data_IF_473717252393
#
_entry.id   IF_473717252393
#
_cell.length_a   1.000
_cell.length_b   1.000
_cell.length_c   1.000
_cell.angle_alpha   90.00
_cell.angle_beta   90.00
_cell.angle_gamma   90.00
#
_symmetry.space_group_name_H-M   'P 1'
#
loop_
_entity.id
_entity.type
_entity.pdbx_description
1 polymer ?
#
# COMPACT_ATOMS: atom_id res chain seq x y z
N UNK A 1 10.25 5.91 -32.81
CA UNK A 1 10.01 6.18 -31.28
C UNK A 1 9.16 7.68 -30.88
N UNK A 2 9.86 8.39 -31.72
CA UNK A 2 8.82 10.00 -31.63
C UNK A 2 7.24 9.92 -31.66
N UNK A 3 7.27 9.16 -33.15
CA UNK A 3 5.68 9.32 -33.65
C UNK A 3 4.63 8.80 -32.69
N UNK A 4 4.67 7.79 -31.62
CA UNK A 4 4.07 7.64 -30.93
C UNK A 4 3.25 8.73 -29.92
N UNK A 5 4.10 9.56 -29.57
CA UNK A 5 3.94 9.98 -28.27
C UNK A 5 3.36 11.93 -28.71
N UNK A 6 3.48 11.86 -30.05
CA UNK A 6 2.37 13.43 -31.01
C UNK A 6 0.89 12.53 -31.07
N UNK A 7 0.71 11.26 -31.17
CA UNK A 7 -0.73 10.98 -31.17
C UNK A 7 -0.81 10.99 -29.86
N UNK A 8 -0.60 10.70 -28.90
CA UNK A 8 -1.18 10.74 -27.50
C UNK A 8 -1.50 12.03 -27.24
N UNK A 9 -0.85 13.02 -27.60
CA UNK A 9 -0.90 14.42 -27.04
C UNK A 9 -1.94 15.04 -27.86
N UNK A 10 -2.20 14.46 -29.19
CA UNK A 10 -3.26 15.32 -29.65
C UNK A 10 -4.31 14.58 -29.64
N UNK A 11 -4.58 13.48 -29.13
CA UNK A 11 -5.97 12.93 -28.44
C UNK A 11 -6.42 13.36 -27.34
N UNK A 12 -5.69 13.59 -26.59
CA UNK A 12 -6.11 14.34 -25.17
C UNK A 12 -6.45 15.87 -25.21
N UNK A 13 -5.79 16.46 -26.24
CA UNK A 13 -6.33 17.73 -26.70
C UNK A 13 -7.54 18.00 -27.25
N UNK A 14 -7.92 17.09 -28.01
CA UNK A 14 -9.41 17.02 -28.67
C UNK A 14 -10.67 16.57 -27.77
N UNK A 15 -10.12 15.86 -26.62
CA UNK A 15 -11.21 15.48 -25.40
C UNK A 15 -11.66 16.60 -24.28
N UNK A 16 -10.67 17.65 -24.68
CA UNK A 16 -11.03 19.14 -23.74
C UNK A 16 -12.46 19.87 -24.63
N UNK A 17 -12.95 19.44 -25.29
CA UNK A 17 -14.01 20.97 -25.76
C UNK A 17 -15.55 20.16 -25.70
N UNK A 18 -15.92 19.85 -24.53
CA UNK A 18 -16.92 19.75 -24.56
C UNK A 18 -17.31 20.35 -23.05
N UNK A 19 -17.93 21.82 -22.97
CA UNK A 19 -18.12 22.69 -22.15
C UNK A 19 -19.44 21.86 -21.43
N UNK A 20 -19.05 21.48 -20.03
CA UNK A 20 -20.01 21.61 -18.86
C UNK A 20 -19.65 22.99 -17.99
N UNK A 21 -21.14 23.60 -18.24
CA UNK A 21 -21.02 24.68 -16.89
C UNK A 21 -21.56 24.04 -15.60
N UNK A 22 -20.48 24.23 -14.57
CA UNK A 22 -20.76 24.17 -13.32
C UNK A 22 -20.88 25.17 -12.49
N UNK A 23 -22.27 25.17 -12.08
CA UNK A 23 -22.97 26.25 -10.94
C UNK A 23 -21.82 26.17 -9.93
N UNK A 24 -21.64 27.46 -9.77
CA UNK A 24 -20.63 28.09 -8.48
C UNK A 24 -21.70 27.52 -7.06
N UNK A 25 -21.02 26.85 -5.88
CA UNK A 25 -22.09 26.60 -4.58
C UNK A 25 -20.84 27.56 -4.01
N UNK A 26 -21.71 28.55 -2.97
CA UNK A 26 -20.37 29.27 -2.48
C UNK A 26 -20.30 28.78 -1.25
N UNK A 27 -19.06 28.91 -0.43
CA UNK A 27 -18.42 28.57 0.29
C UNK A 27 -19.02 29.81 1.88
N UNK A 28 -19.61 29.04 2.71
CA UNK A 28 -19.85 29.75 3.37
C UNK A 28 -18.85 29.70 4.59
N UNK A 29 -18.47 30.70 4.94
CA UNK A 29 -16.79 31.16 5.98
C UNK A 29 -17.44 30.92 7.54
N UNK A 30 -16.82 30.05 7.81
CA UNK A 30 -17.01 29.66 9.57
C UNK A 30 -15.57 30.28 10.20
N UNK A 31 -15.71 31.68 11.40
CA UNK A 31 -15.12 32.16 12.00
C UNK A 31 -14.74 31.40 13.07
N UNK A 32 -13.90 31.12 13.73
CA UNK A 32 -13.27 31.34 14.82
C UNK A 32 -12.17 30.86 15.65
N UNK A 33 -11.15 30.54 16.30
CA UNK A 33 -9.94 30.22 17.05
C UNK A 33 -10.27 29.51 18.12
N UNK A 34 -9.64 28.38 18.36
CA UNK A 34 -9.49 28.01 19.63
C UNK A 34 -8.69 28.19 20.70
N UNK A 35 -8.22 28.34 21.99
CA UNK A 35 -7.53 28.63 22.28
C UNK A 35 -6.94 27.35 22.92
N UNK A 36 -5.41 28.32 22.77
CA UNK A 36 -4.32 27.20 22.73
C UNK A 36 -4.00 26.60 24.44
N UNK A 37 -3.76 24.90 23.91
CA UNK A 37 -3.14 24.15 25.50
C UNK A 37 -2.12 25.08 26.29
N UNK A 38 -2.60 25.27 26.99
CA UNK A 38 -1.27 25.37 28.33
C UNK A 38 -0.29 24.79 28.04
N UNK A 39 1.26 24.82 28.20
CA UNK A 39 2.38 24.46 28.26
C UNK A 39 2.48 23.43 29.92
N UNK A 40 2.52 22.46 30.15
CA UNK A 40 2.74 21.93 31.93
C UNK A 40 4.35 21.74 31.25
N UNK A 41 4.96 22.42 32.04
CA UNK A 41 6.94 21.79 31.88
C UNK A 41 6.90 21.12 32.86
N UNK A 42 7.21 20.04 32.92
CA UNK A 42 7.98 18.75 33.45
C UNK A 42 9.19 18.31 33.63
N UNK A 43 10.47 19.22 33.88
CA UNK A 43 11.31 18.75 33.96
C UNK A 43 11.72 17.28 33.85
N UNK A 44 12.37 16.52 33.15
CA UNK A 44 13.11 15.10 33.24
C UNK A 44 14.33 15.10 32.46
N UNK A 45 15.09 15.22 33.32
CA UNK A 45 16.68 15.67 33.17
C UNK A 45 17.28 13.99 33.01
N UNK A 46 17.62 13.71 31.82
CA UNK A 46 17.55 12.26 31.39
C UNK A 46 18.37 12.63 30.04
N UNK A 47 19.56 12.38 29.53
CA UNK A 47 20.76 12.42 28.57
C UNK A 47 19.74 11.89 26.85
N UNK A 48 18.43 12.62 26.59
CA UNK A 48 18.04 12.00 25.55
C UNK A 48 18.80 12.62 24.29
N UNK A 49 19.12 11.58 23.23
CA UNK A 49 19.59 11.66 22.01
C UNK A 49 18.24 12.30 21.58
N UNK A 50 18.87 13.28 20.62
CA UNK A 50 18.03 14.63 19.74
C UNK A 50 16.77 14.22 18.69
N UNK A 51 16.83 12.59 18.57
CA UNK A 51 16.04 12.36 17.34
C UNK A 51 14.67 11.92 18.10
N UNK A 52 13.57 12.59 17.01
CA UNK A 52 12.05 11.96 17.63
C UNK A 52 12.13 10.17 17.39
N UNK A 53 10.93 9.36 17.53
CA UNK A 53 10.74 8.36 17.27
C UNK A 53 10.64 7.89 15.71
N UNK A 54 11.53 6.59 15.71
CA UNK A 54 11.20 5.62 13.99
C UNK A 54 10.19 6.11 13.71
N UNK A 55 9.68 6.53 12.98
CA UNK A 55 8.36 5.93 11.97
C UNK A 55 8.81 5.16 10.83
N UNK A 56 7.13 4.40 10.89
CA UNK A 56 7.15 3.70 9.95
C UNK A 56 5.71 3.80 9.19
N UNK A 57 5.40 3.38 8.01
CA UNK A 57 4.96 3.52 7.39
C UNK A 57 3.92 2.42 6.86
N UNK A 58 2.96 2.00 6.74
CA UNK A 58 2.47 1.50 5.71
C UNK A 58 1.28 0.02 6.66
N UNK A 59 0.29 -0.62 5.47
CA UNK A 59 -0.74 -1.37 6.59
C UNK A 59 -0.33 -2.40 6.32
N UNK A 60 0.43 -2.81 7.16
CA UNK A 60 0.72 -4.86 7.00
C UNK A 60 1.38 -4.68 8.74
N UNK A 61 0.59 -6.64 8.95
CA UNK A 61 0.93 -6.67 10.63
C UNK A 61 2.35 -6.98 10.29
N UNK A 62 2.86 -6.93 9.41
CA UNK A 62 4.70 -7.45 9.90
C UNK A 62 5.01 -5.74 10.15
N UNK A 63 4.63 -5.30 9.76
CA UNK A 63 4.98 -3.47 10.43
C UNK A 63 5.04 -3.70 12.18
N UNK A 64 3.45 -3.95 12.27
CA UNK A 64 3.25 -3.98 14.08
C UNK A 64 4.09 -5.32 14.54
N UNK A 65 4.55 -6.19 14.00
CA UNK A 65 5.58 -7.21 14.75
C UNK A 65 7.02 -6.36 14.56
N UNK A 66 7.41 -5.89 13.85
CA UNK A 66 8.51 -5.15 13.58
C UNK A 66 8.52 -4.04 14.93
N UNK A 67 8.02 -3.46 15.27
CA UNK A 67 7.94 -2.40 15.92
C UNK A 67 7.82 -2.98 17.52
N UNK A 68 7.44 -4.10 17.86
CA UNK A 68 7.30 -4.60 18.62
C UNK A 68 9.19 -4.98 19.01
N UNK A 69 9.64 -5.55 18.03
CA UNK A 69 11.00 -6.16 18.16
C UNK A 69 11.42 -4.61 18.60
N UNK A 70 11.83 -3.92 18.19
CA UNK A 70 12.15 -2.61 17.57
C UNK A 70 11.80 -1.94 19.39
N UNK A 71 10.95 -1.99 19.81
CA UNK A 71 10.69 -0.82 21.78
C UNK A 71 11.09 -2.30 22.38
N UNK A 72 11.39 -3.59 22.18
CA UNK A 72 12.23 -4.68 22.91
C UNK A 72 13.36 -4.37 23.29
N UNK A 73 14.04 -3.19 22.43
CA UNK A 73 15.39 -2.91 22.07
C UNK A 73 15.79 -1.41 22.63
N UNK A 74 14.35 -0.69 22.96
CA UNK A 74 14.64 0.57 23.18
C UNK A 74 14.15 1.88 21.96
N UNK A 75 13.45 1.16 21.02
CA UNK A 75 14.05 1.98 19.88
C UNK A 75 12.35 2.35 19.41
N UNK A 76 11.47 3.84 20.23
CA UNK A 76 10.53 3.80 19.72
C UNK A 76 10.05 4.06 18.02
N UNK A 77 9.13 3.71 18.13
CA UNK A 77 8.77 3.48 16.91
C UNK A 77 6.97 3.76 16.58
N UNK A 78 6.78 4.96 15.52
CA UNK A 78 5.44 5.25 15.82
C UNK A 78 4.86 4.36 14.23
N UNK A 79 4.00 4.12 14.62
CA UNK A 79 2.97 3.67 12.97
C UNK A 79 2.21 4.52 12.65
N UNK A 80 2.37 4.48 11.12
CA UNK A 80 1.31 5.26 10.25
C UNK A 80 0.67 4.34 9.09
N UNK A 81 -0.19 4.07 9.54
CA UNK A 81 -1.34 3.02 8.47
C UNK A 81 -1.76 3.27 7.13
N UNK A 82 -1.10 3.53 6.29
CA UNK A 82 -1.52 4.09 5.33
C UNK A 82 -1.00 3.17 3.79
N UNK A 83 -1.71 3.18 2.49
CA UNK A 83 -1.03 2.93 1.36
C UNK A 83 0.36 2.61 0.69
N UNK A 84 0.95 1.67 0.17
CA UNK A 84 2.60 1.33 -0.27
C UNK A 84 2.86 3.05 -1.05
N UNK A 85 1.52 2.99 -1.98
CA UNK A 85 2.39 4.81 -2.94
C UNK A 85 2.49 5.89 -1.74
N UNK A 86 1.42 6.12 -0.72
CA UNK A 86 1.12 7.06 -0.13
C UNK A 86 2.57 6.96 0.92
N UNK A 87 3.28 5.82 1.25
CA UNK A 87 4.30 5.62 2.41
C UNK A 87 5.62 5.74 1.57
N UNK A 88 5.37 5.50 0.61
CA UNK A 88 6.56 5.93 -0.33
C UNK A 88 7.12 7.44 -0.72
N UNK A 89 5.73 7.77 -0.63
CA UNK A 89 5.89 9.00 -1.43
C UNK A 89 6.01 10.44 0.29
N UNK A 90 5.38 10.02 1.00
CA UNK A 90 6.22 10.02 2.36
C UNK A 90 7.34 9.97 3.03
N UNK A 91 8.04 9.03 2.45
CA UNK A 91 9.03 8.64 2.60
C UNK A 91 10.21 9.32 1.72
N UNK A 92 9.79 9.69 0.79
CA UNK A 92 10.66 10.85 0.02
C UNK A 92 10.34 12.08 0.88
N UNK A 93 9.39 12.45 1.24
CA UNK A 93 9.15 13.93 1.92
C UNK A 93 9.91 14.36 3.29
N UNK A 94 10.23 12.96 3.54
CA UNK A 94 10.86 12.77 4.61
C UNK A 94 10.07 12.78 6.15
N UNK A 95 8.86 12.81 5.81
CA UNK A 95 7.94 12.70 6.61
C UNK A 95 7.92 11.31 7.51
N UNK A 96 8.53 10.25 7.06
CA UNK A 96 8.50 8.94 7.19
C UNK A 96 9.77 8.08 7.32
N UNK A 97 10.49 7.20 8.05
CA UNK A 97 11.59 6.83 8.24
C UNK A 97 12.10 5.64 7.04
N UNK A 98 10.83 4.61 7.27
CA UNK A 98 10.63 3.04 6.36
C UNK A 98 9.09 3.27 6.22
N UNK A 99 9.36 2.69 5.22
CA UNK A 99 7.43 2.57 4.23
C UNK A 99 7.82 0.55 3.57
N UNK A 100 6.51 -0.05 4.37
CA UNK A 100 5.97 -1.33 3.82
C UNK A 100 5.23 -0.98 2.42
N UNK A 101 5.70 -1.82 1.55
CA UNK A 101 5.68 -1.59 0.11
C UNK A 101 4.73 -2.88 -1.05
N UNK A 102 4.24 -2.98 -1.32
CA UNK A 102 3.94 -4.08 -2.27
C UNK A 102 3.75 -3.27 -3.72
N UNK A 103 4.23 -2.87 -4.32
CA UNK A 103 3.37 -1.81 -5.59
C UNK A 103 4.03 -2.42 -6.89
N UNK A 104 3.05 -3.05 -7.18
CA UNK A 104 3.57 -3.99 -8.76
C UNK A 104 3.79 -3.08 -10.13
N UNK A 105 4.58 -3.75 -11.03
CA UNK A 105 4.82 -2.88 -11.80
C UNK A 105 4.51 -3.56 -13.41
N UNK A 106 3.49 -3.27 -13.61
CA UNK A 106 3.29 -3.54 -15.11
C UNK A 106 4.04 -3.95 -16.39
N UNK A 107 4.96 -3.03 -16.40
CA UNK A 107 6.05 -3.07 -17.38
C UNK A 107 7.36 -4.39 -17.19
N UNK A 108 7.72 -4.13 -16.01
CA UNK A 108 8.50 -5.34 -15.61
C UNK A 108 8.62 -6.42 -14.91
N UNK A 109 7.00 -6.66 -14.93
CA UNK A 109 6.72 -7.62 -14.11
C UNK A 109 7.00 -8.33 -12.80
N UNK A 110 7.00 -7.28 -12.46
CA UNK A 110 8.19 -7.19 -11.01
C UNK A 110 7.28 -6.29 -9.71
N UNK A 111 7.62 -6.25 -8.43
CA UNK A 111 7.25 -5.56 -7.31
C UNK A 111 8.65 -4.71 -6.93
N UNK A 112 8.25 -3.29 -6.08
CA UNK A 112 8.81 -2.50 -5.48
C UNK A 112 9.97 -1.48 -6.10
N UNK A 113 10.75 -2.55 -6.97
CA UNK A 113 12.33 -1.70 -7.15
C UNK A 113 12.14 -0.61 -8.23
N UNK A 114 11.08 -1.15 -9.28
CA UNK A 114 10.53 0.31 -10.39
C UNK A 114 9.95 1.26 -9.18
N UNK A 115 9.08 0.98 -8.54
CA UNK A 115 8.78 2.18 -7.92
C UNK A 115 9.37 3.12 -6.90
N UNK A 116 10.33 2.39 -6.31
CA UNK A 116 11.00 2.86 -5.65
C UNK A 116 12.02 3.68 -6.28
N UNK A 117 12.71 3.36 -7.69
CA UNK A 117 13.83 3.87 -8.58
C UNK A 117 12.68 5.14 -8.73
N UNK A 118 11.66 5.37 -9.17
CA UNK A 118 10.96 6.11 -9.78
C UNK A 118 10.70 7.47 -8.47
N UNK A 119 9.96 7.02 -7.65
CA UNK A 119 9.35 7.91 -6.73
C UNK A 119 10.34 8.22 -5.48
N UNK A 120 11.76 7.97 -5.13
CA UNK A 120 12.20 8.03 -4.72
C UNK A 120 14.01 8.46 -5.55
N UNK A 121 13.76 9.79 -6.07
CA UNK A 121 15.30 9.57 -7.24
C UNK A 121 15.92 10.25 -6.14
N UNK A 122 17.73 9.63 -5.90
CA UNK A 122 18.66 10.81 -4.98
C UNK A 122 18.43 10.21 -3.45
N UNK A 123 17.20 9.92 -2.91
CA UNK A 123 17.42 9.19 -2.04
C UNK A 123 18.10 7.64 -1.84
N UNK A 124 19.46 7.79 -0.69
CA UNK A 124 20.04 6.85 -0.11
C UNK A 124 19.28 5.87 0.40
N UNK A 125 18.58 4.68 0.28
CA UNK A 125 17.99 3.71 0.63
C UNK A 125 18.35 2.20 0.89
N UNK A 126 17.75 1.12 1.41
CA UNK A 126 17.81 0.32 1.26
C UNK A 126 16.39 -0.88 1.22
N UNK A 127 16.29 -1.65 0.01
CA UNK A 127 14.84 -2.18 -0.16
C UNK A 127 15.39 -3.83 0.40
N UNK A 128 14.66 -3.87 1.77
CA UNK A 128 14.80 -5.21 2.58
C UNK A 128 13.44 -6.02 2.31
N UNK A 129 13.68 -7.82 1.76
CA UNK A 129 12.45 -8.40 1.34
C UNK A 129 11.65 -8.95 2.72
N UNK A 130 10.98 -9.00 3.08
CA UNK A 130 9.44 -8.99 3.66
C UNK A 130 9.21 -11.28 3.96
N UNK A 131 8.33 -10.18 2.84
CA UNK A 131 7.44 -12.22 3.00
C UNK A 131 6.81 -11.68 1.26
N UNK A 132 6.39 -13.33 0.46
CA UNK A 132 5.62 -13.51 -0.69
C UNK A 132 4.86 -14.07 0.11
N UNK A 133 3.21 -13.96 -0.79
CA UNK A 133 1.79 -13.78 -0.07
C UNK A 133 1.31 -13.67 -1.75
N UNK A 134 -0.40 -14.64 -1.78
CA UNK A 134 -0.72 -14.37 -2.90
C UNK A 134 -1.46 -13.30 -3.12
N UNK A 135 -1.89 -12.72 -3.95
CA UNK A 135 -2.79 -11.83 -4.16
C UNK A 135 -4.25 -12.57 -5.48
N UNK A 136 -5.36 -12.13 -5.06
CA UNK A 136 -5.86 -12.51 -5.68
C UNK A 136 -7.61 -11.84 -5.48
N UNK A 137 -8.70 -12.47 -6.33
CA UNK A 137 -10.14 -11.94 -6.11
C UNK A 137 -10.35 -12.25 -4.89
N UNK A 138 -11.23 -12.00 -3.74
CA UNK A 138 -12.23 -11.91 -2.74
C UNK A 138 -13.76 -11.66 -3.41
N UNK A 139 -14.17 -13.07 -2.89
CA UNK A 139 -15.50 -12.79 -3.85
C UNK A 139 -16.26 -13.98 -2.66
N UNK A 140 -17.99 -13.15 -3.07
CA UNK A 140 -18.70 -14.21 -2.45
C UNK A 140 -18.60 -15.46 -2.45
N UNK A 141 -19.35 -16.28 -1.12
CA UNK A 141 -18.66 -17.77 -0.97
C UNK A 141 -19.72 -18.34 -1.86
N UNK A 142 -18.83 -19.91 -2.92
CA UNK A 142 -18.84 -20.61 -3.54
C UNK A 142 -18.81 -19.65 -4.87
N UNK A 143 -18.23 -18.12 -5.05
CA UNK A 143 -18.21 -17.49 -6.29
C UNK A 143 -19.41 -17.50 -7.50
N UNK A 144 -20.72 -16.85 -6.62
CA UNK A 144 -21.89 -16.90 -7.73
C UNK A 144 -21.92 -16.68 -9.49
N UNK A 145 -20.87 -15.37 -9.18
CA UNK A 145 -20.45 -14.91 -10.53
C UNK A 145 -19.52 -15.78 -12.02
N UNK A 146 -18.61 -16.57 -10.91
CA UNK A 146 -17.69 -17.72 -11.29
C UNK A 146 -16.31 -16.79 -12.35
N UNK A 147 -16.03 -16.17 -11.42
CA UNK A 147 -15.05 -15.17 -11.28
C UNK A 147 -13.59 -16.16 -11.66
N UNK A 148 -12.74 -15.98 -11.97
CA UNK A 148 -11.35 -16.85 -12.54
C UNK A 148 -10.05 -16.00 -12.51
N UNK A 149 -10.26 -14.66 -13.21
CA UNK A 149 -9.27 -13.96 -13.95
C UNK A 149 -9.59 -12.63 -13.71
N UNK A 150 -8.72 -11.91 -14.38
CA UNK A 150 -8.74 -10.19 -14.36
C UNK A 150 -9.99 -9.96 -15.17
N UNK A 151 -9.90 -10.68 -16.29
CA UNK A 151 -10.85 -10.00 -17.73
C UNK A 151 -12.22 -10.28 -17.16
N UNK A 152 -12.44 -11.38 -15.81
CA UNK A 152 -13.97 -11.43 -15.65
C UNK A 152 -14.42 -10.53 -14.79
N UNK A 153 -13.45 -9.24 -14.21
CA UNK A 153 -14.13 -8.08 -13.57
C UNK A 153 -15.19 -7.06 -14.77
N UNK A 154 -14.60 -7.78 -15.98
CA UNK A 154 -15.41 -6.76 -17.34
C UNK A 154 -16.70 -7.42 -17.45
N UNK A 155 -16.97 -8.42 -16.84
CA UNK A 155 -18.27 -9.36 -17.16
C UNK A 155 -19.42 -8.15 -16.44
N UNK A 156 -20.51 -7.78 -17.29
CA UNK A 156 -21.83 -7.17 -17.39
C UNK A 156 -22.49 -7.75 -15.76
N UNK A 157 -22.81 -7.04 -15.14
CA UNK A 157 -23.73 -7.42 -13.72
C UNK A 157 -22.08 -7.63 -12.99
N UNK A 158 -21.19 -7.49 -13.18
CA UNK A 158 -20.30 -7.79 -12.03
C UNK A 158 -19.75 -6.55 -10.92
N UNK A 159 -20.00 -6.23 -10.11
CA UNK A 159 -20.05 -5.44 -8.94
C UNK A 159 -18.42 -5.36 -8.43
N UNK A 160 -17.23 -4.55 -8.71
CA UNK A 160 -16.73 -4.16 -7.93
C UNK A 160 -16.53 -3.76 -6.33
N UNK A 161 -15.62 -3.76 -5.53
CA UNK A 161 -15.67 -2.49 -4.58
C UNK A 161 -14.04 -2.72 -4.52
N UNK A 162 -13.66 -1.32 -4.48
CA UNK A 162 -11.93 -1.21 -4.58
C UNK A 162 -11.38 -0.87 -3.33
N UNK A 163 -9.93 -0.98 -3.35
CA UNK A 163 -9.34 -0.33 -2.17
C UNK A 163 -9.07 1.58 -2.49
N UNK A 164 -9.08 2.15 -1.59
CA UNK A 164 -8.30 3.46 -1.35
C UNK A 164 -7.38 3.99 -2.32
N UNK A 165 -7.58 4.96 -2.99
CA UNK A 165 -6.25 5.51 -4.54
C UNK A 165 -4.93 5.50 -3.24
N UNK A 166 -3.70 4.75 -3.76
CA UNK A 166 -2.93 4.36 -3.20
C UNK A 166 -2.18 3.32 -2.74
N UNK A 167 -3.33 2.47 -2.30
CA UNK A 167 -2.94 0.99 -2.13
C UNK A 167 -2.15 0.23 -3.00
N UNK A 168 -1.48 -0.43 -2.33
CA UNK A 168 -1.09 -1.67 -3.30
C UNK A 168 -1.97 -2.74 -4.05
N UNK A 169 -3.10 -3.19 -3.49
CA UNK A 169 -4.12 -3.85 -4.14
C UNK A 169 -4.94 -2.73 -5.47
N UNK A 170 -5.01 -1.90 -4.83
CA UNK A 170 -5.73 -0.64 -6.52
C UNK A 170 -4.74 -0.24 -7.36
N UNK A 171 -3.61 -0.35 -7.11
CA UNK A 171 -2.58 -0.36 -7.58
C UNK A 171 -2.41 -1.40 -9.03
N UNK A 172 -2.69 -2.32 -8.29
CA UNK A 172 -2.66 -3.58 -9.21
C UNK A 172 -3.55 -4.31 -9.88
N UNK A 173 -4.68 -3.52 -9.44
CA UNK A 173 -5.98 -3.63 -10.31
C UNK A 173 -5.46 -2.64 -11.73
N UNK A 174 -4.79 -1.47 -11.32
CA UNK A 174 -5.07 -0.47 -12.25
C UNK A 174 -3.95 -0.38 -13.49
N UNK A 175 -2.52 -1.27 -12.73
CA UNK A 175 -1.30 -2.14 -13.27
C UNK A 175 -1.82 -3.11 -14.66
N UNK A 176 -3.16 -3.95 -13.74
CA UNK A 176 -3.16 -5.43 -14.78
C UNK A 176 -4.55 -4.69 -16.11
N UNK A 177 -5.11 -3.13 -15.50
CA UNK A 177 -6.06 -3.18 -16.25
C UNK A 177 -5.10 -2.01 -17.33
N UNK A 178 -4.40 -1.70 -17.51
CA UNK A 178 -2.99 -0.69 -18.07
C UNK A 178 -2.83 -1.77 -19.26
N UNK A 179 -2.07 -3.01 -18.61
CA UNK A 179 -1.62 -4.45 -19.28
C UNK A 179 -2.60 -4.54 -20.59
N UNK A 180 -3.92 -3.91 -20.20
CA UNK A 180 -5.07 -4.93 -21.06
C UNK A 180 -5.76 -3.73 -21.89
N UNK A 181 -4.86 -2.41 -21.62
CA UNK A 181 -5.96 -1.58 -22.39
C UNK A 181 -7.06 -1.03 -22.19
N UNK A 182 -7.58 -1.90 -20.81
CA UNK A 182 -9.08 -0.93 -20.60
C UNK A 182 -8.76 -0.17 -19.32
N UNK A 183 -10.07 0.79 -19.51
CA UNK A 183 -10.07 1.78 -18.45
C UNK A 183 -11.00 1.41 -17.44
N UNK A 184 -11.11 1.54 -16.19
CA UNK A 184 -11.29 1.18 -14.97
C UNK A 184 -12.66 1.83 -15.19
N UNK A 185 -13.32 2.90 -15.87
CA UNK A 185 -14.45 3.51 -16.06
C UNK A 185 -15.68 2.03 -16.93
N UNK A 186 -14.56 0.86 -17.05
CA UNK A 186 -15.59 -0.10 -18.07
C UNK A 186 -15.58 -1.40 -16.69
N UNK A 187 -15.61 -1.23 -15.52
CA UNK A 187 -15.87 -1.82 -14.25
C UNK A 187 -16.85 -0.82 -13.37
N UNK A 188 -17.84 -1.98 -13.47
CA UNK A 188 -19.18 -1.60 -12.27
C UNK A 188 -18.63 -1.40 -10.94
N UNK A 189 -19.10 -0.38 -10.66
CA UNK A 189 -18.24 0.32 -8.70
C UNK A 189 -16.52 0.22 -8.89
N UNK A 190 -15.98 0.53 -10.07
CA UNK A 190 -14.83 0.73 -9.80
C UNK A 190 -14.16 1.85 -8.66
N UNK A 191 -14.88 3.02 -9.06
CA UNK A 191 -14.49 4.01 -8.08
C UNK A 191 -15.66 3.68 -6.51
N UNK A 192 -16.15 3.38 -6.38
CA UNK A 192 -16.49 2.59 -4.92
C UNK A 192 -15.48 1.64 -4.10
N UNK A 193 -14.89 2.57 -3.40
CA UNK A 193 -13.71 2.68 -2.16
C UNK A 193 -14.37 2.20 -1.15
N UNK A 194 -13.40 1.33 -0.26
CA UNK A 194 -12.92 0.54 1.00
C UNK A 194 -11.45 0.97 1.42
N UNK A 195 -11.81 1.73 2.83
CA UNK A 195 -10.57 2.10 3.39
C UNK A 195 -9.66 1.04 3.93
N UNK A 196 -10.12 -0.23 3.89
CA UNK A 196 -9.27 -1.18 4.42
C UNK A 196 -10.06 -2.56 3.94
N UNK A 197 -8.73 -3.74 3.93
CA UNK A 197 -9.16 -4.81 3.17
C UNK A 197 -10.11 -5.58 3.94
N UNK A 198 -10.19 -5.37 4.73
CA UNK A 198 -11.63 -6.34 5.76
C UNK A 198 -12.39 -5.64 5.73
N UNK A 199 -13.06 -4.06 5.38
CA UNK A 199 -14.02 -3.43 4.96
C UNK A 199 -13.97 -4.06 3.67
N UNK A 200 -13.20 -4.14 2.57
CA UNK A 200 -13.57 -4.61 1.24
C UNK A 200 -14.33 -6.34 1.27
N UNK A 201 -13.73 -6.78 2.10
CA UNK A 201 -14.21 -7.89 2.05
C UNK A 201 -15.62 -8.27 2.94
N UNK A 202 -15.88 -7.18 3.58
CA UNK A 202 -17.27 -7.33 4.56
C UNK A 202 -18.26 -6.94 3.67
N UNK A 203 -17.88 -5.96 2.50
CA UNK A 203 -18.99 -5.71 1.58
C UNK A 203 -19.02 -6.66 0.15
N UNK A 204 -18.14 -7.50 0.47
CA UNK A 204 -18.43 -8.89 -0.48
C UNK A 204 -19.47 -9.83 0.75
N UNK A 205 -18.61 -10.07 1.62
CA UNK A 205 -19.58 -10.69 2.19
C UNK A 205 -20.96 -10.54 2.76
N UNK A 206 -21.55 -9.63 2.29
CA UNK A 206 -22.98 -9.01 2.74
C UNK A 206 -23.85 -8.85 1.37
N UNK A 207 -23.38 -9.11 0.39
CA UNK A 207 -23.57 -8.83 -1.21
C UNK A 207 -23.93 -7.33 -1.49
N UNK A 208 -23.20 -6.93 -0.61
CA UNK A 208 -23.25 -5.71 -1.08
C UNK A 208 -22.00 -5.04 -2.68
N UNK A 209 -21.26 -5.96 -2.68
CA UNK A 209 -20.00 -6.10 -4.01
C UNK A 209 -20.32 -7.59 -4.38
N UNK A 210 -19.63 -7.91 -5.82
CA UNK A 210 -19.62 -9.03 -6.19
C UNK A 210 -18.11 -9.40 -5.73
N UNK A 211 -16.98 -8.46 -6.50
CA UNK A 211 -15.79 -8.78 -5.78
C UNK A 211 -14.90 -7.58 -5.29
N UNK A 212 -13.97 -7.80 -4.22
CA UNK A 212 -12.57 -6.99 -4.36
C UNK A 212 -11.24 -7.70 -4.81
N UNK A 213 -10.40 -7.05 -4.26
CA UNK A 213 -8.61 -7.32 -4.96
C UNK A 213 -8.20 -7.32 -3.64
N UNK A 214 -7.90 -8.50 -3.03
CA UNK A 214 -6.62 -8.31 -1.37
C UNK A 214 -5.76 -9.58 -1.92
N UNK A 215 -4.77 -9.51 -0.88
CA UNK A 215 -4.16 -10.89 -0.09
C UNK A 215 -4.95 -11.95 0.55
N UNK A 216 -5.01 -13.30 0.17
CA UNK A 216 -4.94 -14.18 0.58
C UNK A 216 -5.70 -14.26 2.43
N UNK A 217 -4.90 -13.48 3.12
CA UNK A 217 -5.00 -13.33 4.46
C UNK A 217 -6.16 -12.88 5.12
N UNK A 218 -6.71 -12.25 3.97
CA UNK A 218 -8.23 -10.79 4.18
C UNK A 218 -8.98 -12.36 4.43
N UNK A 219 -9.37 -13.31 2.88
CA UNK A 219 -10.12 -14.60 3.09
C UNK A 219 -10.03 -15.40 4.52
N UNK A 220 -9.05 -15.19 5.41
CA UNK A 220 -9.22 -16.35 6.48
C UNK A 220 -9.46 -15.29 8.00
N UNK A 221 -9.91 -14.15 7.56
CA UNK A 221 -10.82 -12.98 8.98
C UNK A 221 -11.65 -12.90 8.05
N UNK A 222 -12.04 -13.09 7.24
CA UNK A 222 -13.88 -12.77 6.80
C UNK A 222 -14.72 -14.30 6.85
N UNK A 223 -15.72 -14.29 7.29
CA UNK A 223 -16.76 -15.38 6.80
C UNK A 223 -17.25 -15.12 5.40
N UNK A 224 -17.84 -15.69 5.01
CA UNK A 224 -18.94 -15.73 3.96
C UNK A 224 -17.89 -14.91 2.36
N UNK A 225 -17.03 -15.08 2.20
CA UNK A 225 -16.17 -15.09 1.44
C UNK A 225 -15.22 -16.11 0.67
N UNK A 226 -14.64 -15.74 -0.32
CA UNK A 226 -14.23 -17.28 -1.00
C UNK A 226 -12.79 -16.34 -1.46
N UNK A 227 -11.98 -16.56 -1.94
CA UNK A 227 -10.38 -16.20 -2.41
C UNK A 227 -10.19 -17.28 -3.74
N UNK A 228 -9.69 -16.46 -4.72
CA UNK A 228 -9.13 -16.62 -5.79
C UNK A 228 -7.68 -15.90 -5.97
N UNK A 229 -6.82 -16.98 -5.79
CA UNK A 229 -5.19 -16.33 -6.52
C UNK A 229 -4.86 -15.64 -7.81
N UNK A 230 -4.88 -14.99 -8.10
CA UNK A 230 -4.56 -14.59 -9.62
C UNK A 230 -2.57 -14.17 -9.42
N UNK A 231 -1.98 -14.10 -8.54
CA UNK A 231 -0.20 -13.86 -8.87
C UNK A 231 0.03 -13.47 -7.15
N UNK A 232 1.52 -14.13 -7.17
CA UNK A 232 2.36 -13.53 -5.97
C UNK A 232 2.88 -12.51 -5.90
N UNK A 233 2.62 -11.81 -4.79
CA UNK A 233 3.43 -10.51 -4.21
C UNK A 233 4.46 -10.36 -3.46
N UNK A 234 5.40 -10.00 -3.62
CA UNK A 234 6.21 -8.97 -2.64
C UNK A 234 6.34 -7.95 -1.72
N UNK A 235 6.08 -8.16 -0.37
CA UNK A 235 6.00 -7.32 0.25
C UNK A 235 7.66 -6.87 1.07
N UNK A 236 8.03 -5.70 0.84
CA UNK A 236 9.36 -5.52 1.60
C UNK A 236 9.28 -4.06 2.11
N UNK A 237 10.23 -4.08 2.68
CA UNK A 237 10.40 -2.45 3.77
C UNK A 237 11.84 -1.66 2.79
N UNK A 238 11.20 -0.56 2.69
CA UNK A 238 12.11 0.84 2.10
C UNK A 238 12.59 1.14 3.02
N UNK A 239 13.64 1.64 3.60
CA UNK A 239 14.71 1.84 4.50
C UNK A 239 15.45 3.25 4.27
N UNK A 240 15.26 4.69 4.33
CA UNK A 240 16.03 5.73 3.96
C UNK A 240 17.11 5.73 5.05
N UNK A 241 18.02 5.83 4.24
CA UNK A 241 19.41 5.95 4.91
C UNK A 241 19.53 7.76 5.64
N UNK A 242 18.87 9.07 6.18
CA UNK A 242 18.63 9.73 6.30
C UNK A 242 19.62 9.54 8.10
N UNK A 243 20.48 10.86 8.39
CA UNK A 243 21.22 11.25 9.43
C UNK A 243 20.42 10.95 10.58
N UNK A 244 21.47 10.45 11.65
CA UNK A 244 19.88 9.71 12.78
C UNK A 244 19.25 8.51 12.79
N UNK A 245 19.20 7.87 11.63
CA UNK A 245 18.67 6.77 11.22
C UNK A 245 19.48 5.31 11.17
N UNK A 246 20.27 5.52 11.39
CA UNK A 246 21.58 4.40 10.21
C UNK A 246 21.40 3.47 11.39
N UNK A 247 21.38 3.54 12.55
CA UNK A 247 21.82 2.31 13.81
C UNK A 247 19.92 1.80 13.53
N UNK A 248 18.74 2.32 13.69
CA UNK A 248 17.81 1.54 13.64
C UNK A 248 17.48 1.07 11.92
N UNK A 249 18.08 1.47 10.76
CA UNK A 249 18.16 0.77 9.38
C UNK A 249 19.01 -0.24 10.12
N UNK A 250 19.84 -0.57 10.52
CA UNK A 250 20.61 -1.37 10.39
C UNK A 250 20.51 -3.13 11.13
N UNK A 251 19.57 -2.10 12.41
CA UNK A 251 18.99 -3.03 13.31
C UNK A 251 17.66 -3.84 12.38
N UNK A 252 16.84 -2.67 11.58
CA UNK A 252 15.54 -3.44 11.17
C UNK A 252 16.55 -4.53 10.03
N UNK A 253 17.63 -4.54 8.91
CA UNK A 253 17.95 -5.31 8.18
C UNK A 253 18.18 -6.18 8.77
N UNK A 254 18.95 -6.37 10.14
CA UNK A 254 19.51 -7.52 10.81
C UNK A 254 18.42 -8.52 11.69
N UNK A 255 17.13 -7.50 11.88
CA UNK A 255 16.38 -8.13 12.54
C UNK A 255 16.03 -8.83 11.53
N UNK A 256 15.30 -8.73 10.16
CA UNK A 256 14.73 -9.49 8.90
C UNK A 256 15.83 -10.55 8.81
N UNK A 257 16.73 -10.84 9.22
CA UNK A 257 17.41 -11.84 8.99
C UNK A 257 17.48 -12.85 10.44
N UNK A 258 16.87 -12.74 11.48
CA UNK A 258 17.08 -13.76 12.36
C UNK A 258 16.41 -14.45 12.33
N UNK A 259 16.19 -15.33 12.70
CA UNK A 259 15.41 -16.86 12.55
C UNK A 259 14.02 -16.80 13.81
N UNK A 260 14.28 -16.18 14.42
CA UNK A 260 12.67 -15.72 15.77
C UNK A 260 11.95 -15.11 14.60
N UNK A 261 12.32 -13.69 14.13
CA UNK A 261 11.45 -13.10 13.30
C UNK A 261 11.22 -13.63 12.30
N UNK A 262 11.76 -14.37 11.32
CA UNK A 262 11.49 -15.37 10.48
C UNK A 262 10.20 -16.26 10.57
N UNK A 263 10.59 -17.12 11.98
CA UNK A 263 9.72 -18.04 12.25
C UNK A 263 8.61 -17.06 12.62
N UNK A 264 8.23 -15.95 13.42
CA UNK A 264 7.22 -15.06 13.85
C UNK A 264 6.50 -15.20 12.60
N UNK A 265 6.85 -14.83 11.79
CA UNK A 265 6.02 -14.12 10.52
C UNK A 265 5.60 -14.86 9.78
N UNK A 266 6.50 -16.22 9.22
CA UNK A 266 6.16 -17.04 8.68
C UNK A 266 5.43 -17.91 9.34
N UNK A 267 4.66 -18.05 10.34
CA UNK A 267 3.55 -18.33 11.01
C UNK A 267 2.40 -17.89 10.79
N UNK A 268 2.57 -16.73 10.29
CA UNK A 268 0.83 -15.84 9.43
C UNK A 268 0.30 -16.67 8.29
N UNK A 269 -0.67 -17.13 8.29
CA UNK A 269 -1.35 -18.15 7.15
C UNK A 269 -1.55 -17.02 6.31
N UNK A 270 -1.02 -17.82 4.59
CA UNK A 270 -0.77 -17.19 3.79
C UNK A 270 0.81 -16.10 3.04
N UNK A 271 1.01 -16.25 4.54
CA UNK A 271 3.00 -15.40 4.36
C UNK A 271 4.17 -16.50 4.08
N UNK A 272 4.48 -16.65 3.09
CA UNK A 272 6.51 -17.37 2.56
C UNK A 272 7.85 -16.08 3.12
N UNK A 273 8.44 -16.47 4.08
CA UNK A 273 8.96 -15.79 5.10
C UNK A 273 10.49 -16.47 4.34
N UNK A 274 10.67 -17.29 3.18
CA UNK A 274 12.08 -17.97 3.13
C UNK A 274 12.69 -17.30 2.53
N UNK A 275 12.46 -16.37 1.44
CA UNK A 275 13.63 -15.35 1.13
C UNK A 275 13.61 -13.87 2.37
N UNK A 276 13.42 -13.64 3.28
CA UNK A 276 13.22 -12.81 4.02
C UNK A 276 14.24 -12.18 4.53
N UNK A 277 14.78 -10.84 4.55
CA UNK A 277 16.22 -10.41 4.53
C UNK A 277 17.25 -10.54 4.02
N UNK A 278 16.64 -10.72 2.33
CA UNK A 278 17.09 -10.15 1.26
C UNK A 278 17.26 -8.83 1.04
N UNK A 279 18.36 -7.79 0.48
CA UNK A 279 18.47 -6.90 -0.23
C UNK A 279 18.28 -6.87 -1.43
N UNK A 280 17.30 -6.55 -1.42
CA UNK A 280 16.28 -6.53 -3.46
C UNK A 280 17.18 -4.88 -4.19
N UNK A 281 17.65 -4.18 -3.39
CA UNK A 281 18.51 -3.04 -4.08
C UNK A 281 18.38 -1.89 -3.00
N UNK A 282 19.50 -1.41 -3.17
CA UNK A 282 20.53 -0.70 -2.12
C UNK A 282 21.27 0.64 -3.33
N UNK A 283 21.08 1.80 -2.35
CA UNK A 283 21.19 3.06 -3.19
C UNK A 283 22.13 3.81 -2.02
#
# INVERSE_FOLDING_TARGET
MYKRQENYIARSKRAKTAAVTAAAVPCAAVSAPAPAPTAVSASRSGSQSASGPFVLAGNDIVGDILANYLGATNTAVDRIYEGSYNALVDLYRGKVHAALTHLYDGETDSYNVAAVKRLLPGVPLKVVRLVRRRQGLIVAKGNPKSLRTWDDLLQPGVRLVNRECGCGSRILLDEQLVRRGVSGAAIEGYEREANSALSMASFVARGAADVGIGAERVFHQVEGVGFLPLQDEWLDIVLAKRPGCERTVDAIAKLARTRSFREEIGSIVGYDASRMGEVVFER
#
